data_IF_576926489513
#
_entry.id   IF_576926489513
#
_cell.length_a   1.000
_cell.length_b   1.000
_cell.length_c   1.000
_cell.angle_alpha   90.00
_cell.angle_beta   90.00
_cell.angle_gamma   90.00
#
_symmetry.space_group_name_H-M   'P 1'
#
loop_
_entity.id
_entity.type
_entity.pdbx_description
1 polymer ?
#
# COMPACT_ATOMS: atom_id res chain seq x y z
N UNK A 1 0.38 22.77 -3.54
CA UNK A 1 1.07 23.73 -3.87
C UNK A 1 2.46 23.03 -3.55
N UNK A 2 2.89 23.03 -2.15
CA UNK A 2 4.04 22.15 -2.90
C UNK A 2 4.28 21.04 -3.00
N UNK A 3 3.47 20.30 -2.81
CA UNK A 3 3.45 18.65 -3.34
C UNK A 3 3.57 18.52 -4.88
N UNK A 4 2.47 19.47 -5.74
CA UNK A 4 2.81 19.97 -7.23
C UNK A 4 4.36 20.73 -7.35
N UNK A 5 4.88 21.26 -6.73
CA UNK A 5 6.09 21.77 -6.99
C UNK A 5 6.99 20.79 -6.71
N UNK A 6 6.95 19.64 -5.70
CA UNK A 6 7.82 18.54 -5.84
C UNK A 6 7.65 17.28 -6.67
N UNK A 7 6.53 17.40 -6.95
CA UNK A 7 6.62 16.30 -8.14
C UNK A 7 7.42 17.21 -9.39
N UNK A 8 7.20 18.45 -9.41
CA UNK A 8 7.62 18.90 -10.59
C UNK A 8 9.03 19.02 -10.64
N UNK A 9 9.74 18.98 -9.39
CA UNK A 9 11.41 18.81 -9.17
C UNK A 9 11.81 17.96 -9.36
N UNK A 10 11.15 16.71 -9.25
CA UNK A 10 11.54 14.81 -8.99
C UNK A 10 11.32 14.72 -10.70
N UNK A 11 10.25 15.13 -11.44
CA UNK A 11 10.23 14.96 -12.90
C UNK A 11 11.17 15.72 -13.68
N UNK A 12 11.45 16.81 -13.02
CA UNK A 12 13.11 17.51 -13.80
C UNK A 12 13.80 16.55 -13.53
N UNK A 13 14.63 15.81 -12.71
CA UNK A 13 15.48 15.40 -12.45
C UNK A 13 15.67 13.90 -13.26
N UNK A 14 14.12 13.56 -14.04
CA UNK A 14 14.36 12.23 -14.49
C UNK A 14 15.27 12.42 -15.92
N UNK A 15 15.07 13.16 -16.49
CA UNK A 15 15.80 13.58 -17.90
C UNK A 15 17.53 13.42 -17.50
N UNK A 16 17.99 13.63 -16.65
CA UNK A 16 19.35 14.13 -16.17
C UNK A 16 20.15 12.31 -15.59
N UNK A 17 18.88 11.58 -15.14
CA UNK A 17 19.37 10.25 -14.44
C UNK A 17 18.58 9.09 -15.67
N UNK A 18 18.91 9.32 -16.71
CA UNK A 18 18.45 7.79 -17.64
C UNK A 18 16.99 7.81 -17.55
N UNK A 19 15.90 8.65 -16.98
CA UNK A 19 14.83 8.18 -16.99
C UNK A 19 13.72 8.63 -17.91
N UNK A 20 14.20 9.08 -19.47
CA UNK A 20 13.74 10.34 -19.83
C UNK A 20 12.26 9.80 -20.37
N UNK A 21 11.66 8.44 -19.98
CA UNK A 21 10.64 8.02 -20.46
C UNK A 21 9.84 8.18 -19.52
N UNK A 22 10.29 8.59 -18.44
CA UNK A 22 9.31 8.95 -17.33
C UNK A 22 8.45 10.40 -17.59
N UNK A 23 9.08 11.10 -18.49
CA UNK A 23 8.88 12.60 -18.31
C UNK A 23 8.44 13.04 -20.25
N UNK A 24 7.19 14.04 -20.43
CA UNK A 24 7.57 14.72 -21.63
C UNK A 24 6.96 16.32 -21.40
N UNK A 25 7.66 17.16 -22.38
CA UNK A 25 7.34 18.17 -22.64
C UNK A 25 5.75 18.90 -22.66
N UNK A 26 5.15 19.47 -21.97
CA UNK A 26 3.82 20.27 -22.34
C UNK A 26 4.50 21.76 -21.66
N UNK A 27 4.06 22.54 -22.98
CA UNK A 27 3.82 24.36 -22.56
C UNK A 27 5.50 24.48 -22.27
N UNK A 28 6.63 24.07 -22.19
CA UNK A 28 7.74 24.21 -21.87
C UNK A 28 8.17 23.37 -20.46
N UNK A 29 6.83 22.72 -19.80
CA UNK A 29 7.26 22.36 -18.67
C UNK A 29 7.36 20.86 -18.61
N UNK A 30 8.21 20.51 -17.55
CA UNK A 30 7.94 18.55 -17.08
C UNK A 30 7.44 18.13 -17.09
N UNK A 31 6.44 17.15 -17.51
CA UNK A 31 5.28 16.58 -16.70
C UNK A 31 5.72 14.93 -17.28
N UNK A 32 4.57 14.70 -16.20
CA UNK A 32 4.62 12.71 -16.38
C UNK A 32 4.29 12.68 -18.09
N UNK A 33 5.06 11.74 -18.25
CA UNK A 33 4.93 11.13 -19.67
C UNK A 33 3.48 10.02 -19.69
N UNK A 34 2.57 9.94 -20.81
CA UNK A 34 1.60 9.46 -20.70
C UNK A 34 1.99 7.81 -20.57
N UNK A 35 3.17 7.27 -20.66
CA UNK A 35 3.80 5.69 -20.36
C UNK A 35 3.87 5.60 -18.86
N UNK A 36 4.13 6.94 -18.41
CA UNK A 36 3.93 6.65 -16.95
C UNK A 36 2.74 6.96 -16.49
N UNK A 37 2.06 8.11 -16.64
CA UNK A 37 0.33 7.89 -16.30
C UNK A 37 -0.35 7.02 -16.61
N UNK A 38 -0.66 6.42 -18.10
CA UNK A 38 -1.26 5.01 -18.52
C UNK A 38 -0.48 3.92 -18.08
N UNK A 39 0.85 3.75 -17.54
CA UNK A 39 1.62 2.80 -17.29
C UNK A 39 0.92 1.79 -16.27
N UNK A 40 1.72 0.62 -15.72
CA UNK A 40 0.67 -0.27 -15.06
C UNK A 40 2.11 0.10 -13.65
N UNK A 41 2.71 0.91 -13.52
CA UNK A 41 3.10 1.36 -11.94
C UNK A 41 2.27 1.81 -10.94
N UNK A 42 1.10 2.28 -11.50
CA UNK A 42 -0.30 2.68 -10.70
C UNK A 42 -0.99 1.65 -10.21
N UNK A 43 -1.21 0.62 -11.46
CA UNK A 43 -1.67 -0.48 -11.15
C UNK A 43 -0.69 -1.45 -9.92
N UNK A 44 0.34 -1.48 -10.15
CA UNK A 44 1.90 -2.48 -8.83
C UNK A 44 1.43 -1.85 -8.00
N UNK A 45 1.75 -0.17 -7.46
CA UNK A 45 1.19 0.73 -6.83
C UNK A 45 -0.01 0.54 -5.64
N UNK A 46 -1.24 0.59 -6.25
CA UNK A 46 -2.10 -0.42 -5.66
C UNK A 46 -2.13 -1.88 -5.45
N UNK A 47 -1.92 -2.59 -5.92
CA UNK A 47 -1.63 -3.84 -5.30
C UNK A 47 -0.83 -4.57 -4.33
N UNK A 48 0.31 -2.90 -4.23
CA UNK A 48 1.29 -3.24 -3.32
C UNK A 48 0.52 -2.72 -1.85
N UNK A 49 -0.06 -1.74 -2.39
CA UNK A 49 -0.80 -0.75 -1.29
C UNK A 49 -2.29 -1.91 -0.24
N UNK A 50 -2.46 -2.28 -1.36
CA UNK A 50 -3.38 -3.26 -0.91
C UNK A 50 -3.15 -4.79 -0.38
N UNK A 51 -1.69 -5.13 -1.05
CA UNK A 51 -1.37 -6.38 -0.47
C UNK A 51 -1.03 -5.92 1.28
N UNK A 52 0.17 -4.78 1.13
CA UNK A 52 0.44 -4.58 2.85
C UNK A 52 -0.62 -4.32 3.78
N UNK A 53 -1.98 -3.51 3.17
CA UNK A 53 -3.18 -3.35 3.92
C UNK A 53 -3.79 -4.73 4.72
N UNK A 54 -3.60 -5.26 3.83
CA UNK A 54 -4.76 -6.50 4.00
C UNK A 54 -3.47 -7.60 5.06
N UNK A 55 -1.93 -7.62 4.86
CA UNK A 55 -1.18 -8.14 5.27
C UNK A 55 -0.80 -7.10 7.02
N UNK A 56 -1.06 -6.15 7.43
CA UNK A 56 -1.46 -5.07 8.72
C UNK A 56 -2.26 -5.53 9.61
N UNK A 57 -3.60 -5.42 8.32
CA UNK A 57 -4.84 -5.83 9.37
C UNK A 57 -4.83 -7.04 9.48
N UNK A 58 -4.36 -8.05 8.98
CA UNK A 58 -3.98 -9.69 9.62
C UNK A 58 -3.72 -9.72 10.99
N UNK A 59 -2.45 -9.02 11.08
CA UNK A 59 -1.41 -9.34 12.23
C UNK A 59 -1.87 -8.60 13.16
N UNK A 60 -3.04 -7.08 13.00
CA UNK A 60 -3.77 -6.48 14.39
C UNK A 60 -4.67 -7.34 14.71
N UNK A 61 -5.48 -8.11 13.65
CA UNK A 61 -6.90 -9.04 14.10
C UNK A 61 -6.04 -9.82 15.18
N UNK A 62 -5.10 -10.56 14.31
CA UNK A 62 -4.54 -11.69 15.19
C UNK A 62 -3.22 -11.73 16.39
N UNK A 63 -3.46 -10.55 16.51
CA UNK A 63 -2.78 -9.96 17.66
C UNK A 63 -3.50 -9.24 18.92
N UNK A 64 -4.98 -8.87 18.48
CA UNK A 64 -6.27 -8.47 19.23
C UNK A 64 -6.70 -9.64 19.32
N UNK A 65 -7.31 -10.96 19.14
CA UNK A 65 -7.23 -12.21 19.53
C UNK A 65 -6.37 -13.08 20.01
N UNK A 66 -5.09 -12.58 20.13
CA UNK A 66 -4.13 -13.23 20.88
C UNK A 66 -4.11 -12.17 22.54
N UNK A 67 -5.12 -11.06 22.57
CA UNK A 67 -5.14 -10.03 23.72
C UNK A 67 -3.89 -9.07 24.06
N UNK A 68 -3.26 -9.22 22.66
CA UNK A 68 -1.80 -8.39 22.28
C UNK A 68 -0.65 -9.03 23.18
N UNK A 69 -0.52 -10.25 23.55
CA UNK A 69 0.71 -10.97 23.93
C UNK A 69 1.87 -10.75 23.41
N UNK A 70 3.12 -10.26 23.92
CA UNK A 70 3.94 -10.49 23.35
C UNK A 70 4.72 -11.80 22.53
N UNK A 71 5.14 -11.27 21.22
CA UNK A 71 5.34 -12.15 20.26
C UNK A 71 6.54 -12.94 21.32
N UNK A 72 6.52 -14.27 21.12
CA UNK A 72 7.45 -15.01 21.32
C UNK A 72 7.91 -16.64 20.51
N UNK A 73 8.83 -17.15 20.65
CA UNK A 73 8.46 -18.85 19.80
C UNK A 73 7.46 -19.31 20.15
N UNK A 74 6.92 -19.05 21.61
CA UNK A 74 6.09 -20.16 21.69
C UNK A 74 4.57 -19.99 21.45
N UNK A 75 4.72 -18.56 20.74
CA UNK A 75 3.79 -18.21 19.99
C UNK A 75 3.09 -17.95 19.22
N UNK A 76 4.68 -17.89 18.26
CA UNK A 76 4.79 -17.32 16.46
C UNK A 76 4.23 -18.01 15.62
N UNK A 77 4.07 -18.93 15.87
CA UNK A 77 3.58 -19.96 15.10
C UNK A 77 1.88 -20.05 15.24
N UNK A 78 0.92 -19.97 16.68
CA UNK A 78 -0.12 -19.12 16.46
C UNK A 78 -0.69 -17.65 16.15
N UNK A 79 0.30 -17.12 16.04
CA UNK A 79 0.12 -15.50 15.38
C UNK A 79 0.24 -15.86 13.82
N UNK A 80 0.98 -16.63 13.20
CA UNK A 80 1.38 -16.82 11.81
C UNK A 80 -0.05 -17.21 11.49
N UNK A 81 -0.78 -19.10 12.00
CA UNK A 81 -1.70 -19.18 12.10
C UNK A 81 -2.61 -18.52 11.69
N UNK A 82 -2.99 -17.81 12.52
CA UNK A 82 -4.14 -16.78 12.71
C UNK A 82 -4.20 -15.78 11.47
N UNK A 83 -2.84 -14.85 11.21
CA UNK A 83 -2.72 -14.38 9.90
C UNK A 83 -3.23 -14.89 8.75
N UNK A 84 -2.52 -16.35 8.60
CA UNK A 84 -3.17 -16.75 7.25
C UNK A 84 -4.90 -17.12 7.28
N UNK A 85 -5.12 -17.69 8.12
CA UNK A 85 -6.72 -17.46 8.23
C UNK A 85 -7.45 -16.10 8.33
N UNK A 86 -7.15 -14.99 8.42
CA UNK A 86 -7.27 -13.46 8.20
C UNK A 86 -7.24 -13.33 6.69
N UNK A 87 -6.30 -13.42 6.01
CA UNK A 87 -5.22 -13.12 4.75
C UNK A 87 -6.66 -14.46 3.95
N UNK A 88 -6.66 -15.49 4.11
CA UNK A 88 -7.84 -16.35 3.04
C UNK A 88 -9.41 -15.44 3.49
N UNK A 89 -9.96 -15.02 4.82
CA UNK A 89 -10.89 -14.61 4.89
C UNK A 89 -11.06 -13.37 4.09
N UNK A 90 -10.27 -12.11 3.74
CA UNK A 90 -9.76 -11.65 3.06
C UNK A 90 -9.77 -11.65 1.57
N UNK A 91 -9.46 -12.82 1.46
CA UNK A 91 -9.21 -12.97 -0.45
C UNK A 91 -10.97 -13.28 -0.92
N UNK A 92 -11.24 -14.26 0.62
CA UNK A 92 -12.49 -14.99 -0.23
C UNK A 92 -13.83 -14.06 -0.30
N UNK A 93 -13.54 -12.70 0.45
CA UNK A 93 -14.81 -12.07 1.29
C UNK A 93 -14.36 -10.35 1.49
N UNK A 94 -13.32 -9.80 1.15
CA UNK A 94 -12.73 -8.49 1.20
C UNK A 94 -13.01 -7.81 1.90
N UNK A 95 -13.92 -6.86 2.54
CA UNK A 95 -14.14 -6.14 3.51
C UNK A 95 -15.36 -6.05 3.89
N UNK A 96 -16.25 -6.84 3.53
CA UNK A 96 -17.96 -7.33 3.73
C UNK A 96 -18.35 -7.86 4.39
N UNK A 97 -17.46 -8.14 5.67
CA UNK A 97 -17.43 -8.59 6.75
C UNK A 97 -16.96 -7.94 8.12
N UNK A 98 -16.55 -7.09 7.87
CA UNK A 98 -15.32 -6.06 8.91
C UNK A 98 -16.68 -5.63 9.58
N UNK A 99 -16.87 -5.67 11.04
CA UNK A 99 -17.55 -4.99 12.55
C UNK A 99 -16.31 -3.88 12.56
N UNK A 100 -16.67 -2.79 12.48
CA UNK A 100 -16.10 -2.20 13.05
C UNK A 100 -16.77 -1.25 14.70
N UNK A 101 -16.35 -1.65 15.59
CA UNK A 101 -17.29 -1.12 16.68
C UNK A 101 -17.58 0.15 16.65
N UNK A 102 -18.40 0.64 16.64
CA UNK A 102 -18.68 2.23 17.22
C UNK A 102 -17.78 2.69 18.03
N UNK A 103 -17.11 3.39 17.85
CA UNK A 103 -15.90 4.09 19.16
C UNK A 103 -17.33 5.07 19.57
N UNK A 104 -17.59 4.34 21.07
CA UNK A 104 -18.50 5.00 21.74
C UNK A 104 -17.66 6.83 22.27
N UNK A 105 -18.09 7.56 21.87
CA UNK A 105 -17.10 8.91 22.49
C UNK A 105 -17.16 9.06 24.02
#
# INVERSE_FOLDING_TARGET
>A
ADYDQVESKLFALCRENGMASLVERWNGEDVPSRAFSDGGIHEAIADYEDTVFYEILAEELARRDMDYQPVSNENYDALVSRMDDYIAEFEAHGTDNISIPTMDD
#
